data_IF_235158135539
#
_entry.id   IF_235158135539
#
_cell.length_a   1.000
_cell.length_b   1.000
_cell.length_c   1.000
_cell.angle_alpha   90.00
_cell.angle_beta   90.00
_cell.angle_gamma   90.00
#
_symmetry.space_group_name_H-M   'P 1'
#
loop_
_entity.id
_entity.type
_entity.pdbx_description
1 polymer ?
#
# COMPACT_ATOMS: atom_id res chain seq x y z
N UNK A 1 6.85 -24.81 -24.01
CA UNK A 1 7.28 -24.15 -22.65
C UNK A 1 6.18 -23.01 -22.62
N UNK A 2 4.96 -23.22 -22.20
CA UNK A 2 4.44 -21.35 -22.08
C UNK A 2 5.36 -20.90 -20.95
N UNK A 3 5.96 -20.07 -21.24
CA UNK A 3 6.61 -18.87 -20.32
C UNK A 3 5.44 -18.35 -19.36
N UNK A 4 5.27 -18.84 -18.50
CA UNK A 4 4.13 -18.15 -17.78
C UNK A 4 4.90 -16.82 -17.21
N UNK A 5 4.40 -15.99 -17.82
CA UNK A 5 4.45 -14.40 -17.47
C UNK A 5 4.27 -14.27 -16.03
N UNK A 6 5.94 -14.37 -15.08
CA UNK A 6 5.97 -14.03 -13.66
C UNK A 6 5.53 -12.60 -13.18
N UNK A 7 4.92 -12.31 -13.01
CA UNK A 7 4.60 -10.94 -12.69
C UNK A 7 5.04 -10.81 -10.97
N UNK A 8 5.61 -9.73 -10.85
CA UNK A 8 6.47 -9.76 -9.13
C UNK A 8 5.69 -8.43 -8.82
N UNK A 9 5.10 -8.37 -7.84
CA UNK A 9 4.80 -7.05 -6.72
C UNK A 9 5.20 -7.14 -5.53
N UNK A 10 5.96 -5.70 -5.03
CA UNK A 10 6.52 -5.73 -3.77
C UNK A 10 5.50 -5.09 -3.04
N UNK A 11 4.83 -5.25 -2.02
CA UNK A 11 4.19 -4.73 -0.82
C UNK A 11 4.66 -4.67 0.51
N UNK A 12 4.60 -2.92 0.74
CA UNK A 12 5.08 -2.87 2.02
C UNK A 12 3.54 -3.09 3.16
N UNK A 13 3.60 -3.53 4.11
CA UNK A 13 3.17 -3.32 5.91
C UNK A 13 1.90 -4.84 5.39
N UNK A 14 2.61 -5.34 4.71
CA UNK A 14 2.18 -6.80 4.35
C UNK A 14 1.77 -7.91 5.31
N UNK A 15 1.85 -7.64 6.15
CA UNK A 15 1.87 -8.60 7.64
C UNK A 15 0.51 -8.63 8.34
N UNK A 16 -0.13 -7.75 8.20
CA UNK A 16 -1.84 -7.89 8.40
C UNK A 16 -2.40 -6.74 7.76
N UNK A 17 -3.91 -6.84 7.80
CA UNK A 17 -5.08 -5.51 7.84
C UNK A 17 -5.19 -5.39 5.91
N UNK A 18 -4.94 -4.33 5.22
CA UNK A 18 -5.21 -4.19 3.73
C UNK A 18 -3.80 -5.09 3.04
N UNK A 19 -2.69 -4.75 3.66
CA UNK A 19 -1.45 -5.27 2.81
C UNK A 19 -0.91 -6.23 2.57
N UNK A 20 -1.87 -7.39 3.67
CA UNK A 20 -1.78 -8.79 3.82
C UNK A 20 -2.96 -9.55 2.33
N UNK A 21 -4.26 -8.64 3.01
CA UNK A 21 -5.30 -8.93 1.88
C UNK A 21 -4.55 -8.91 0.41
N UNK A 22 -4.01 -7.92 0.25
CA UNK A 22 -3.58 -7.60 -0.96
C UNK A 22 -2.86 -8.57 -1.08
N UNK A 23 -1.39 -9.04 -0.27
CA UNK A 23 -0.87 -10.28 -1.19
C UNK A 23 -1.34 -11.59 -0.65
N UNK A 24 -2.75 -11.54 -0.38
CA UNK A 24 -3.29 -13.02 -0.45
C UNK A 24 -3.94 -13.46 -2.38
N UNK A 25 -5.12 -11.69 -2.31
CA UNK A 25 -5.54 -11.80 -3.11
C UNK A 25 -4.25 -11.74 -4.40
N UNK A 26 -3.30 -11.43 -4.87
CA UNK A 26 -2.21 -11.68 -5.77
C UNK A 26 -1.65 -13.15 -5.66
N UNK A 27 -1.25 -13.30 -4.74
CA UNK A 27 -0.83 -15.07 -4.87
C UNK A 27 -2.03 -15.85 -5.17
N UNK A 28 -3.19 -15.92 -5.05
CA UNK A 28 -3.96 -16.68 -5.83
C UNK A 28 -3.84 -16.32 -7.28
N UNK A 29 -3.94 -15.22 -7.31
CA UNK A 29 -3.62 -14.99 -9.50
C UNK A 29 -2.03 -15.27 -9.82
N UNK A 30 -1.10 -15.95 -8.72
CA UNK A 30 0.44 -16.50 -9.29
C UNK A 30 1.17 -15.07 -9.55
N UNK A 31 1.18 -14.28 -8.98
CA UNK A 31 1.64 -13.49 -8.75
C UNK A 31 3.18 -13.59 -7.98
N UNK A 32 4.27 -13.29 -8.19
CA UNK A 32 5.58 -13.61 -7.26
C UNK A 32 5.49 -12.61 -6.44
N UNK A 33 5.91 -12.57 -5.27
CA UNK A 33 5.59 -11.37 -3.87
C UNK A 33 6.55 -10.97 -3.28
N UNK A 34 7.36 -9.79 -3.06
CA UNK A 34 8.12 -9.44 -1.91
C UNK A 34 7.22 -8.71 -1.21
N UNK A 35 7.48 -9.14 0.17
CA UNK A 35 6.63 -8.53 1.18
C UNK A 35 7.32 -7.87 2.27
N UNK A 36 7.66 -7.01 3.02
CA UNK A 36 7.95 -6.12 3.99
C UNK A 36 7.02 -5.55 4.82
N UNK A 37 7.71 -5.69 6.56
CA UNK A 37 6.33 -5.13 7.30
C UNK A 37 7.71 -4.62 8.74
N UNK A 38 7.37 -4.13 9.88
CA UNK A 38 8.62 -3.62 10.93
C UNK A 38 8.04 -5.37 11.81
N UNK A 39 6.99 -5.69 12.06
CA UNK A 39 6.67 -6.99 12.94
C UNK A 39 7.34 -8.54 12.44
N UNK A 40 8.80 -8.99 12.88
CA UNK A 40 9.53 -10.07 12.28
C UNK A 40 8.38 -10.97 12.03
N UNK A 41 7.57 -11.51 13.07
CA UNK A 41 7.12 -12.80 13.88
C UNK A 41 5.73 -12.62 12.74
N UNK A 42 5.17 -11.66 12.82
CA UNK A 42 3.67 -11.68 11.53
C UNK A 42 4.21 -11.66 10.11
N UNK A 43 5.43 -11.33 9.52
CA UNK A 43 5.92 -10.82 8.60
C UNK A 43 6.22 -12.67 8.25
N UNK A 44 6.66 -13.34 9.19
CA UNK A 44 7.04 -14.51 9.12
C UNK A 44 6.07 -15.40 8.78
N UNK A 45 5.05 -14.92 9.43
CA UNK A 45 3.48 -16.06 9.70
C UNK A 45 2.76 -15.91 8.01
N UNK A 46 2.97 -14.45 7.70
CA UNK A 46 2.29 -14.19 6.77
C UNK A 46 3.18 -14.70 5.09
N UNK A 47 4.74 -14.85 5.52
CA UNK A 47 5.31 -15.03 4.44
C UNK A 47 4.92 -17.12 4.18
N UNK A 48 5.19 -17.43 5.45
CA UNK A 48 4.68 -19.11 5.11
C UNK A 48 3.35 -19.00 5.00
N UNK A 49 2.48 -18.40 5.26
CA UNK A 49 1.20 -18.71 4.69
C UNK A 49 1.27 -18.31 2.33
N UNK A 50 1.62 -17.64 2.79
CA UNK A 50 1.55 -17.12 0.93
C UNK A 50 2.55 -17.80 0.04
N UNK A 51 3.14 -18.49 0.75
CA UNK A 51 4.41 -19.04 0.22
C UNK A 51 3.76 -20.96 -0.21
N UNK A 52 2.60 -21.06 0.04
CA UNK A 52 2.33 -22.51 -0.29
C UNK A 52 1.07 -22.26 -1.73
N UNK A 53 1.26 -20.78 -1.69
CA UNK A 53 0.87 -20.74 -3.18
C UNK A 53 1.53 -20.08 -4.38
N UNK A 54 2.37 -19.42 -3.74
CA UNK A 54 3.42 -18.49 -4.64
C UNK A 54 4.79 -18.39 -4.64
N UNK A 55 5.96 -18.35 -5.02
CA UNK A 55 7.22 -17.88 -4.77
C UNK A 55 7.17 -15.96 -4.01
N UNK A 56 7.32 -16.36 -2.54
CA UNK A 56 7.20 -15.44 -1.57
C UNK A 56 8.80 -15.00 -0.90
N UNK A 57 9.52 -13.51 -1.55
CA UNK A 57 10.45 -13.21 -0.72
C UNK A 57 10.20 -12.10 0.59
N UNK A 58 10.35 -11.88 1.83
CA UNK A 58 9.90 -11.66 2.90
C UNK A 58 11.75 -10.84 3.75
N UNK A 59 11.01 -9.87 3.97
CA UNK A 59 12.49 -8.93 4.64
C UNK A 59 11.83 -7.56 5.59
N UNK A 60 12.20 -8.07 6.95
CA UNK A 60 11.05 -7.54 7.82
C UNK A 60 12.25 -6.26 8.34
N UNK A 61 11.55 -5.27 8.37
CA UNK A 61 12.04 -3.72 8.52
C UNK A 61 11.07 -2.56 8.25
N UNK A 62 11.94 -1.24 8.97
CA UNK A 62 10.63 -0.04 8.34
C UNK A 62 11.05 0.78 7.41
N UNK A 63 10.61 0.63 6.54
CA UNK A 63 10.15 1.54 5.40
C UNK A 63 10.92 2.89 5.25
N UNK A 64 10.53 3.58 6.86
CA UNK A 64 11.44 4.91 6.66
C UNK A 64 13.02 5.14 6.95
N UNK A 65 13.46 3.69 7.01
CA UNK A 65 14.93 3.63 7.31
C UNK A 65 15.37 3.45 5.64
N UNK A 66 16.68 4.02 4.84
CA UNK A 66 17.30 4.07 4.04
C UNK A 66 17.88 2.77 3.74
N UNK A 67 18.52 2.25 4.99
CA UNK A 67 19.09 1.16 4.53
C UNK A 67 18.10 -0.22 4.43
N UNK A 68 17.10 -0.27 5.11
CA UNK A 68 15.86 -1.14 4.88
C UNK A 68 15.67 -1.09 3.65
N UNK A 69 15.32 0.34 2.98
CA UNK A 69 15.08 0.60 1.21
C UNK A 69 16.10 -0.20 0.40
N UNK A 70 17.23 0.27 0.63
CA UNK A 70 17.96 -0.16 -0.05
C UNK A 70 18.65 -1.91 -0.15
N UNK A 71 18.13 -2.60 1.08
CA UNK A 71 18.22 -4.07 1.28
C UNK A 71 16.64 -5.04 0.59
N UNK A 72 15.88 -3.83 0.06
CA UNK A 72 14.78 -4.02 -0.57
C UNK A 72 14.70 -4.05 -1.86
N UNK A 73 15.83 -3.15 -2.46
CA UNK A 73 16.37 -3.07 -3.97
C UNK A 73 17.05 -4.15 -4.37
N UNK A 74 18.00 -4.15 -3.02
CA UNK A 74 18.97 -5.59 -3.65
C UNK A 74 17.93 -7.22 -3.57
N UNK A 75 17.16 -7.01 -2.78
CA UNK A 75 16.19 -8.26 -2.56
C UNK A 75 15.33 -8.13 -3.89
N UNK A 76 14.70 -7.18 -4.57
CA UNK A 76 14.68 -7.70 -6.00
C UNK A 76 14.87 -7.84 -7.20
N UNK A 77 16.61 -7.72 -6.85
CA UNK A 77 17.18 -7.84 -8.13
C UNK A 77 17.37 -9.29 -8.51
N UNK A 78 17.02 -10.04 -7.29
CA UNK A 78 17.03 -11.95 -7.32
C UNK A 78 15.14 -11.85 -8.40
N UNK A 79 14.78 -10.78 -8.86
CA UNK A 79 13.48 -10.93 -9.77
C UNK A 79 13.86 -10.48 -11.27
N UNK A 80 12.99 -11.13 -12.15
CA UNK A 80 13.26 -10.61 -13.66
C UNK A 80 12.75 -8.84 -13.35
N UNK A 81 12.45 -8.49 -12.83
CA UNK A 81 12.10 -7.21 -12.49
C UNK A 81 10.63 -7.18 -11.85
N UNK A 82 10.17 -5.39 -11.51
CA UNK A 82 8.77 -5.54 -10.30
C UNK A 82 7.59 -4.46 -11.77
N UNK A 83 6.32 -5.76 -11.48
CA UNK A 83 5.54 -5.39 -12.55
C UNK A 83 4.74 -4.32 -11.45
N UNK A 84 4.99 -4.58 -9.98
CA UNK A 84 4.25 -3.69 -9.23
C UNK A 84 4.98 -3.08 -7.93
N UNK A 85 4.69 -2.18 -6.94
CA UNK A 85 4.79 -1.86 -6.09
C UNK A 85 3.84 -1.30 -4.99
N UNK A 86 2.99 -1.64 -4.45
CA UNK A 86 2.14 -1.32 -3.56
C UNK A 86 2.89 -0.46 -2.03
N UNK A 87 3.06 0.98 -1.99
CA UNK A 87 3.11 1.71 -0.82
C UNK A 87 2.10 1.36 0.15
N UNK A 88 1.50 0.33 1.15
CA UNK A 88 0.97 0.48 1.67
C UNK A 88 0.99 0.69 3.39
N UNK A 89 2.35 0.29 3.67
CA UNK A 89 2.72 0.78 5.21
C UNK A 89 2.18 2.56 4.90
N UNK A 90 1.65 2.90 6.56
CA UNK A 90 1.20 3.82 6.86
C UNK A 90 1.30 3.97 8.01
N UNK A 91 1.42 5.23 8.94
CA UNK A 91 1.23 5.48 10.62
C UNK A 91 -0.12 6.93 10.65
N UNK A 92 -0.99 5.93 11.09
CA UNK A 92 -1.99 7.59 11.41
C UNK A 92 -1.78 8.08 12.16
N UNK A 93 -0.49 8.59 13.51
CA UNK A 93 -0.09 9.48 14.48
C UNK A 93 -0.86 9.00 15.95
N UNK A 94 -0.92 9.63 16.70
CA UNK A 94 -1.91 9.53 17.95
C UNK A 94 -2.71 8.97 17.83
N UNK A 95 -3.55 8.51 18.88
CA UNK A 95 -4.45 7.96 19.20
C UNK A 95 -5.08 8.02 20.49
N UNK A 96 -6.12 8.69 20.63
CA UNK A 96 -7.00 8.80 20.01
C UNK A 96 -6.18 10.26 19.12
N UNK A 97 -6.72 10.70 17.83
CA UNK A 97 -5.96 12.08 17.27
C UNK A 97 -6.44 13.56 17.55
N UNK A 98 -5.09 14.07 17.95
CA UNK A 98 -5.66 15.50 18.56
C UNK A 98 -5.79 16.71 17.44
N UNK A 99 -6.65 17.64 18.11
CA UNK A 99 -7.04 18.77 16.87
C UNK A 99 -5.32 19.37 17.03
N UNK A 100 -4.96 20.08 15.40
CA UNK A 100 -3.90 20.61 14.86
C UNK A 100 -2.88 21.14 15.55
N UNK A 101 -3.61 22.27 16.57
CA UNK A 101 -3.47 23.33 17.38
C UNK A 101 -2.37 22.23 19.11
N UNK A 102 -3.07 21.30 18.73
CA UNK A 102 -2.65 20.65 20.14
C UNK A 102 -1.65 19.35 19.76
N UNK A 103 -0.93 19.46 18.22
CA UNK A 103 -0.50 17.99 17.29
C UNK A 103 0.95 18.40 17.68
N UNK A 104 1.51 17.15 18.28
CA UNK A 104 2.87 17.44 18.88
C UNK A 104 3.92 17.22 17.42
N UNK A 105 4.57 17.93 17.33
CA UNK A 105 5.10 18.26 15.40
C UNK A 105 6.22 16.99 15.58
N UNK A 106 6.76 16.82 16.44
CA UNK A 106 7.74 15.29 16.42
C UNK A 106 7.21 14.03 15.79
N UNK A 107 5.61 13.92 16.59
CA UNK A 107 5.29 12.84 16.22
C UNK A 107 4.43 13.34 14.58
N UNK A 108 4.18 14.70 14.22
CA UNK A 108 3.69 14.70 12.99
C UNK A 108 4.74 14.65 12.18
N UNK A 109 6.51 14.85 12.33
CA UNK A 109 7.36 14.63 10.92
C UNK A 109 7.60 13.20 11.36
N UNK A 110 6.71 12.20 12.24
CA UNK A 110 7.40 10.84 12.00
C UNK A 110 6.38 10.17 11.04
N UNK A 111 5.12 10.72 11.02
CA UNK A 111 3.52 10.51 10.29
C UNK A 111 3.63 11.05 8.79
N UNK A 112 4.69 12.01 8.42
CA UNK A 112 5.02 12.30 7.23
C UNK A 112 6.34 11.99 6.74
N UNK A 113 7.38 10.87 7.34
CA UNK A 113 8.31 9.74 6.99
C UNK A 113 7.57 9.03 6.80
N UNK A 114 6.86 8.40 7.42
CA UNK A 114 5.94 7.12 7.04
C UNK A 114 5.13 7.24 5.86
N UNK A 115 4.36 7.72 5.66
CA UNK A 115 3.38 8.15 4.53
C UNK A 115 3.58 8.58 3.68
N UNK A 116 4.82 9.62 3.34
CA UNK A 116 5.39 10.74 2.11
C UNK A 116 6.85 10.21 1.80
N UNK A 117 7.32 10.16 2.56
CA UNK A 117 8.81 10.00 1.93
C UNK A 117 9.31 8.60 1.86
N UNK A 118 8.53 8.00 2.70
CA UNK A 118 8.91 6.49 2.35
C UNK A 118 8.34 5.93 1.28
N UNK A 119 7.28 6.13 0.86
CA UNK A 119 6.97 5.78 -0.40
C UNK A 119 7.57 6.49 -1.54
N UNK A 120 7.73 7.69 -1.53
CA UNK A 120 8.78 8.49 -2.42
C UNK A 120 10.35 7.22 -2.86
N UNK A 121 11.17 7.14 -1.41
CA UNK A 121 12.12 6.44 -1.06
C UNK A 121 12.24 4.82 -1.40
N UNK A 122 10.85 4.28 -1.37
CA UNK A 122 10.86 2.89 -1.53
C UNK A 122 10.90 3.32 -3.16
N UNK A 123 10.01 3.77 -3.99
CA UNK A 123 9.76 4.09 -5.59
C UNK A 123 11.65 4.60 -6.08
N UNK A 124 11.94 5.46 -5.33
CA UNK A 124 13.71 6.05 -6.08
C UNK A 124 14.57 4.77 -5.70
N UNK A 125 14.25 3.90 -4.22
CA UNK A 125 15.74 3.01 -4.70
C UNK A 125 15.31 1.48 -5.43
N UNK A 126 14.09 1.26 -5.54
CA UNK A 126 13.20 0.18 -6.77
C UNK A 126 13.15 0.44 -8.29
N UNK A 127 13.82 2.22 -8.75
CA UNK A 127 13.76 2.74 -9.70
C UNK A 127 14.05 1.50 -11.19
N UNK A 128 15.46 1.07 -10.88
CA UNK A 128 16.62 0.33 -11.99
C UNK A 128 15.25 -1.14 -12.06
N UNK A 129 14.45 -1.48 -11.48
CA UNK A 129 13.72 -2.94 -11.18
C UNK A 129 12.19 -2.68 -11.48
N UNK A 130 12.01 -1.20 -11.78
CA UNK A 130 10.95 -1.42 -12.18
C UNK A 130 10.75 -1.56 -13.91
N UNK A 131 9.87 -2.16 -14.31
CA UNK A 131 9.28 -3.19 -15.94
C UNK A 131 8.95 -1.65 -16.38
N UNK A 132 9.25 -1.28 -17.77
CA UNK A 132 8.54 -0.37 -18.51
C UNK A 132 6.70 -0.99 -18.13
N UNK A 133 5.76 0.02 -17.92
CA UNK A 133 4.15 -0.44 -17.37
C UNK A 133 4.21 -0.30 -16.08
N UNK A 134 5.19 -0.77 -15.50
CA UNK A 134 5.05 -1.02 -13.96
C UNK A 134 3.72 -0.25 -13.28
N UNK A 135 3.00 -0.80 -12.19
CA UNK A 135 2.36 0.06 -11.22
C UNK A 135 2.99 0.17 -10.15
N UNK A 136 2.80 1.98 -10.03
CA UNK A 136 2.69 2.00 -8.62
C UNK A 136 1.84 2.72 -7.97
N UNK A 137 1.30 1.63 -6.87
CA UNK A 137 0.10 1.73 -6.09
C UNK A 137 0.35 2.67 -4.84
N UNK A 138 0.00 3.76 -4.47
CA UNK A 138 0.05 4.21 -3.52
C UNK A 138 -1.00 4.49 -2.21
N UNK A 139 -1.29 3.93 -1.17
CA UNK A 139 -2.76 3.74 -0.48
C UNK A 139 -2.94 5.25 0.02
N UNK A 140 -3.48 5.84 -0.59
CA UNK A 140 -3.93 7.38 0.46
C UNK A 140 -5.69 6.89 1.66
N UNK A 141 -6.51 8.09 0.83
CA UNK A 141 -7.33 8.33 2.09
C UNK A 141 -8.59 9.67 1.43
N UNK A 142 -9.62 9.13 2.00
CA UNK A 142 -11.06 10.50 2.01
C UNK A 142 -9.79 11.46 2.45
N UNK A 143 -9.20 11.58 3.65
CA UNK A 143 -8.88 12.20 4.70
C UNK A 143 -7.90 13.56 4.05
N UNK A 144 -7.23 13.29 2.45
CA UNK A 144 -6.47 13.85 1.75
C UNK A 144 -7.28 14.61 1.11
N UNK A 145 -8.54 14.80 1.42
CA UNK A 145 -9.32 15.80 0.58
C UNK A 145 -10.38 16.20 1.42
N UNK A 146 -11.06 15.51 2.74
CA UNK A 146 -11.81 16.35 3.31
C UNK A 146 -11.27 16.39 4.78
N UNK A 147 -11.74 17.58 4.97
CA UNK A 147 -11.29 18.32 6.53
C UNK A 147 -12.26 17.59 7.43
N UNK A 148 -11.67 17.13 8.31
CA UNK A 148 -12.16 16.12 9.17
C UNK A 148 -11.23 16.99 10.77
N UNK A 149 -12.00 16.97 11.49
CA UNK A 149 -11.46 17.31 13.35
C UNK A 149 -11.10 16.51 13.51
N UNK A 150 -9.67 16.72 13.98
CA UNK A 150 -8.85 15.46 14.40
C UNK A 150 -7.83 15.07 13.48
N UNK A 151 -8.22 14.78 12.29
CA UNK A 151 -7.73 14.27 11.02
C UNK A 151 -6.14 15.25 10.46
N UNK A 152 -5.97 16.47 10.81
CA UNK A 152 -5.19 17.18 10.07
C UNK A 152 -3.88 16.88 9.81
N UNK A 153 -3.32 16.02 11.46
CA UNK A 153 -1.89 15.34 10.61
C UNK A 153 -2.14 14.40 9.69
N UNK A 154 -2.83 13.38 10.03
CA UNK A 154 -3.28 11.96 8.65
C UNK A 154 -3.12 12.50 7.54
N UNK A 155 -4.44 13.63 7.55
CA UNK A 155 -4.88 13.93 6.39
C UNK A 155 -3.75 14.99 5.13
N UNK A 156 -2.94 15.78 6.16
CA UNK A 156 -2.22 16.11 5.36
C UNK A 156 -1.05 15.87 4.71
N UNK A 157 -0.64 14.18 5.55
CA UNK A 157 0.24 13.24 4.85
C UNK A 157 -0.62 12.44 3.63
N UNK A 158 -1.39 12.35 3.43
CA UNK A 158 -2.05 11.64 2.50
C UNK A 158 -2.56 12.46 1.03
N UNK A 159 -2.67 14.03 1.49
CA UNK A 159 -2.95 14.90 0.60
C UNK A 159 -1.44 15.42 0.03
N UNK A 160 -0.72 15.54 0.69
CA UNK A 160 1.27 15.61 0.19
C UNK A 160 1.47 13.98 -0.43
N UNK A 161 1.05 13.22 -0.23
CA UNK A 161 1.23 12.02 -0.82
C UNK A 161 1.02 11.74 -2.11
N UNK A 162 -0.50 12.15 -2.49
CA UNK A 162 -1.31 12.26 -3.44
C UNK A 162 -0.34 13.20 -4.96
N UNK A 163 -0.25 14.61 -4.18
CA UNK A 163 0.67 15.58 -5.05
C UNK A 163 1.59 14.85 -5.46
N UNK A 164 2.57 14.03 -4.98
CA UNK A 164 3.89 13.51 -4.89
C UNK A 164 3.39 12.53 -6.03
N UNK A 165 2.33 11.94 -5.77
CA UNK A 165 1.91 10.74 -6.92
C UNK A 165 1.48 11.02 -7.68
N UNK A 166 1.20 12.33 -7.73
CA UNK A 166 0.76 13.24 -9.63
C UNK A 166 1.53 13.69 -9.93
N UNK A 167 2.50 14.13 -9.88
CA UNK A 167 3.61 14.43 -10.07
C UNK A 167 4.38 13.48 -10.41
N UNK A 168 4.96 12.22 -9.70
CA UNK A 168 5.67 11.09 -10.19
C UNK A 168 5.01 10.32 -11.70
N UNK A 169 3.85 10.35 -11.72
CA UNK A 169 3.14 10.28 -12.95
C UNK A 169 3.30 10.68 -14.02
N UNK A 170 3.33 12.11 -13.99
CA UNK A 170 3.86 13.11 -15.46
C UNK A 170 5.20 12.99 -15.66
N UNK A 171 6.26 13.17 -14.47
CA UNK A 171 7.89 12.80 -14.69
C UNK A 171 7.72 11.67 -15.43
N UNK A 172 6.98 10.42 -14.91
CA UNK A 172 7.64 9.02 -15.57
C UNK A 172 6.42 8.40 -16.71
N UNK A 173 6.10 8.87 -17.39
CA UNK A 173 4.97 8.08 -18.46
C UNK A 173 5.24 6.92 -18.93
N UNK A 174 6.36 6.29 -18.31
CA UNK A 174 5.87 4.70 -18.72
C UNK A 174 5.85 3.93 -17.55
N UNK A 175 5.34 4.50 -16.59
CA UNK A 175 4.74 4.29 -15.00
C UNK A 175 3.48 4.01 -15.34
N UNK A 176 2.83 3.32 -14.61
CA UNK A 176 1.65 3.65 -14.05
C UNK A 176 1.11 4.32 -12.67
N UNK A 177 1.04 5.27 -12.11
CA UNK A 177 1.24 5.71 -10.76
C UNK A 177 -0.34 5.69 -10.46
N UNK A 178 -0.78 4.66 -9.75
CA UNK A 178 -2.24 5.24 -9.05
C UNK A 178 -2.02 5.46 -7.43
N UNK A 179 -2.85 6.88 -6.76
CA UNK A 179 -2.82 6.40 -5.24
C UNK A 179 -4.42 6.51 -5.34
N UNK A 180 -4.96 5.41 -4.37
CA UNK A 180 -5.75 4.68 -4.25
C UNK A 180 -6.40 4.73 -3.00
N UNK A 181 -7.63 5.48 -2.80
CA UNK A 181 -8.42 5.54 -1.49
C UNK A 181 -9.31 3.84 -1.56
N UNK A 182 -9.02 3.29 0.02
CA UNK A 182 -9.39 2.00 -0.22
C UNK A 182 -10.76 1.92 0.80
N UNK A 183 -11.41 3.33 0.95
CA UNK A 183 -12.10 3.31 1.73
C UNK A 183 -12.27 2.62 3.34
N UNK A 184 -13.23 2.95 3.86
CA UNK A 184 -13.19 2.39 5.72
C UNK A 184 -12.90 1.09 5.63
N UNK A 185 -12.50 0.60 6.72
CA UNK A 185 -12.26 -1.17 6.38
C UNK A 185 -11.61 -1.46 8.11
N UNK A 186 -12.37 -2.53 8.69
CA UNK A 186 -11.86 -3.18 10.02
C UNK A 186 -10.83 -3.61 10.13
N UNK A 187 -9.94 -2.66 10.53
CA UNK A 187 -8.13 -2.83 10.56
C UNK A 187 -8.19 -2.47 12.38
N UNK A 188 -6.87 -2.53 12.32
CA UNK A 188 -6.38 -2.00 13.54
C UNK A 188 -5.33 -0.60 13.71
N UNK A 189 -5.56 -0.15 12.30
CA UNK A 189 -5.59 0.88 12.04
C UNK A 189 -6.73 2.17 12.18
N UNK A 190 -8.13 1.76 11.53
CA UNK A 190 -9.29 2.53 11.66
C UNK A 190 -9.57 2.22 12.77
N UNK A 191 -9.96 0.88 13.88
CA UNK A 191 -9.83 0.85 15.66
C UNK A 191 -9.11 1.79 16.27
N UNK A 192 -7.82 2.40 16.11
CA UNK A 192 -6.54 3.26 16.61
C UNK A 192 -7.37 4.93 16.38
N UNK A 193 -7.87 4.70 14.97
CA UNK A 193 -8.50 6.09 14.75
C UNK A 193 -9.57 6.31 15.64
N UNK A 194 -10.25 4.98 15.90
CA UNK A 194 -11.85 5.78 16.92
C UNK A 194 -11.65 4.69 18.12
N UNK A 195 -11.02 5.02 18.98
CA UNK A 195 -10.72 4.33 19.87
C UNK A 195 -11.99 4.06 21.13
N UNK A 196 -12.30 3.40 21.19
CA UNK A 196 -13.49 2.48 22.50
C UNK A 196 -15.02 2.31 21.52
N UNK A 197 -14.87 2.76 20.04
CA UNK A 197 -16.17 2.65 18.68
C UNK A 197 -16.24 1.47 18.43
N UNK A 198 -17.27 0.63 17.96
CA UNK A 198 -17.27 -0.79 17.58
C UNK A 198 -17.19 -0.33 16.03
N UNK A 199 -16.78 -0.90 15.30
CA UNK A 199 -16.04 -0.76 13.71
C UNK A 199 -17.00 -2.17 13.61
N UNK A 200 -17.56 -3.28 13.84
CA UNK A 200 -17.72 -4.25 13.16
C UNK A 200 -18.73 -4.28 12.15
N UNK A 201 -19.31 -2.73 12.04
CA UNK A 201 -19.75 -2.49 11.06
C UNK A 201 -19.15 -2.28 9.46
N UNK A 202 -17.93 -2.31 9.48
CA UNK A 202 -17.05 -1.71 8.49
C UNK A 202 -16.66 -3.09 7.77
N UNK A 203 -16.92 -3.51 6.00
CA UNK A 203 -15.73 -4.75 5.75
C UNK A 203 -14.50 -4.91 5.54
N UNK A 204 -14.31 -6.40 5.78
CA UNK A 204 -12.87 -6.90 6.28
C UNK A 204 -12.32 -6.06 4.81
N UNK A 205 -11.01 -5.98 4.98
CA UNK A 205 -9.75 -5.63 4.01
C UNK A 205 -9.98 -6.38 2.60
N UNK A 206 -9.97 -7.84 2.46
CA UNK A 206 -10.52 -8.56 1.65
C UNK A 206 -11.40 -8.16 0.67
N UNK A 207 -12.38 -7.25 1.23
CA UNK A 207 -13.41 -6.59 0.36
C UNK A 207 -13.25 -5.55 -0.57
N UNK A 208 -11.78 -5.16 -0.08
CA UNK A 208 -11.22 -3.84 -1.26
C UNK A 208 -10.27 -4.46 -2.26
N UNK A 209 -9.87 -5.78 -1.89
CA UNK A 209 -9.09 -6.60 -3.27
C UNK A 209 -9.26 -6.53 -4.54
N UNK A 210 -10.80 -6.55 -4.69
CA UNK A 210 -11.01 -6.66 -5.99
C UNK A 210 -10.76 -5.45 -7.14
N UNK A 211 -10.93 -4.34 -6.14
CA UNK A 211 -10.60 -2.82 -6.51
C UNK A 211 -9.19 -2.53 -6.92
N UNK A 212 -8.19 -3.33 -6.19
CA UNK A 212 -6.63 -3.30 -6.46
C UNK A 212 -6.18 -3.82 -7.29
N UNK A 213 -6.84 -5.36 -7.08
CA UNK A 213 -6.89 -5.83 -8.29
C UNK A 213 -6.95 -5.49 -10.26
N UNK A 214 -8.14 -5.20 -9.97
CA UNK A 214 -8.37 -4.34 -11.24
C UNK A 214 -7.39 -3.19 -11.70
N UNK A 215 -7.19 -2.52 -10.95
CA UNK A 215 -5.77 -1.37 -10.92
C UNK A 215 -4.69 -1.90 -11.50
N UNK A 216 -4.19 -3.15 -10.96
CA UNK A 216 -2.99 -3.76 -11.01
C UNK A 216 -2.93 -4.59 -12.14
N UNK A 217 -4.07 -5.43 -13.09
CA UNK A 217 -4.45 -5.61 -14.21
C UNK A 217 -4.62 -5.30 -15.01
N UNK A 218 -5.34 -4.13 -15.13
CA UNK A 218 -5.92 -2.91 -16.14
C UNK A 218 -4.71 -2.31 -16.70
N UNK A 219 -5.25 -1.57 -17.97
CA UNK A 219 -4.03 -0.42 -18.48
C UNK A 219 -4.80 0.92 -18.29
N UNK A 220 -5.10 1.21 -17.11
CA UNK A 220 -5.90 2.01 -16.28
C UNK A 220 -4.91 3.46 -16.62
N UNK A 221 -5.36 4.94 -16.99
CA UNK A 221 -4.45 6.17 -16.66
C UNK A 221 -3.69 6.27 -15.42
N UNK A 222 -2.82 6.59 -14.97
CA UNK A 222 -2.13 7.03 -14.05
C UNK A 222 -3.16 8.20 -13.01
N UNK A 223 -3.86 8.43 -11.89
CA UNK A 223 -4.51 8.59 -10.97
C UNK A 223 -5.07 8.09 -9.94
N UNK A 224 -6.40 8.93 -9.55
CA UNK A 224 -6.79 8.94 -8.12
C UNK A 224 -8.24 7.93 -8.18
N UNK A 225 -8.42 6.99 -7.52
CA UNK A 225 -9.15 5.96 -7.62
C UNK A 225 -9.69 5.96 -6.09
N UNK A 226 -10.82 5.15 -6.31
CA UNK A 226 -11.63 4.46 -5.07
C UNK A 226 -11.42 3.21 -5.34
N UNK A 227 -10.89 2.07 -4.12
CA UNK A 227 -10.89 1.18 -4.85
C UNK A 227 -13.04 0.12 -4.86
N UNK A 228 -13.40 0.77 -3.67
CA UNK A 228 -14.97 0.45 -3.61
C UNK A 228 -15.80 0.57 -5.44
N UNK A 229 -15.25 1.61 -6.20
CA UNK A 229 -15.95 2.01 -7.12
C UNK A 229 -15.38 0.95 -8.41
N UNK A 230 -13.91 0.66 -8.56
CA UNK A 230 -13.27 -0.39 -9.16
C UNK A 230 -13.92 -2.02 -9.02
N UNK A 231 -14.37 -1.67 -8.04
CA UNK A 231 -14.90 -3.26 -7.31
C UNK A 231 -16.00 -4.08 -8.73
N UNK A 232 -15.69 -4.55 -9.40
CA UNK A 232 -17.16 -5.04 -10.10
C UNK A 232 -18.22 -5.71 -9.38
N UNK A 233 -19.08 -4.71 -9.48
CA UNK A 233 -20.26 -5.04 -9.39
C UNK A 233 -20.84 -6.87 -9.13
N UNK A 234 -21.09 -7.41 -8.10
CA UNK A 234 -21.01 -8.76 -8.02
C UNK A 234 -22.09 -9.30 -10.01
N UNK A 235 -21.81 -10.21 -10.38
CA UNK A 235 -22.50 -10.29 -11.41
C UNK A 235 -23.54 -10.76 -10.85
N UNK A 236 -24.77 -9.81 -11.15
CA UNK A 236 -26.25 -10.24 -10.75
C UNK A 236 -26.63 -11.91 -11.61
N UNK A 237 -26.30 -12.48 -10.41
CA UNK A 237 -27.13 -14.07 -10.70
C UNK A 237 -28.12 -13.86 -11.39
N UNK A 238 -28.62 -13.90 -12.74
CA UNK A 238 -29.46 -14.25 -13.18
C UNK A 238 -30.53 -15.34 -13.38
#
# INVERSE_FOLDING_TARGET
MDTVNERTALITGASRGLGLALARGLAARRWNLIITARDPERLRLARNELARVTHVAALAGDVTDRVHREALAVLAQGHAGLDAVVNNAGALGPSPQPALLGYPLEVLAHVFRANVLAPLGIVQALRDQLKPGARVVNVTSDAARVAYPGWGGYGATKAALEQLSAVLAVENPELKVYWVDPGDMRTDMHQAAYPGEDISDRPLPDARVPGFIALLESDLPSGRYSATELDPAPAEVA
#
